data_IF_544484059707
#
_entry.id   IF_544484059707
#
_cell.length_a   1.000
_cell.length_b   1.000
_cell.length_c   1.000
_cell.angle_alpha   90.00
_cell.angle_beta   90.00
_cell.angle_gamma   90.00
#
_symmetry.space_group_name_H-M   'P 1'
#
loop_
_entity.id
_entity.type
_entity.pdbx_description
1 polymer ?
#
# COMPACT_ATOMS: atom_id res chain seq x y z
N UNK A 1 -1.82 -13.82 -12.44
CA UNK A 1 -2.53 -14.08 -11.17
C UNK A 1 -4.20 -13.76 -11.33
N UNK A 2 -5.00 -14.75 -11.07
CA UNK A 2 -6.48 -14.00 -11.34
C UNK A 2 -6.94 -12.57 -10.45
N UNK A 3 -7.57 -12.30 -11.15
CA UNK A 3 -7.78 -10.64 -11.04
C UNK A 3 -7.09 -9.53 -10.65
N UNK A 4 -5.95 -9.66 -11.18
CA UNK A 4 -4.64 -8.94 -10.83
C UNK A 4 -4.08 -8.11 -12.12
N UNK A 5 -4.50 -6.85 -12.43
CA UNK A 5 -3.50 -6.16 -13.67
C UNK A 5 -2.89 -5.19 -13.28
N UNK A 6 -2.47 -4.65 -14.57
CA UNK A 6 -2.04 -3.44 -14.41
C UNK A 6 -2.75 -2.39 -13.78
N UNK A 7 -2.34 -1.19 -13.23
CA UNK A 7 -3.65 -0.43 -13.39
C UNK A 7 -3.55 0.78 -14.47
N UNK A 8 -4.81 1.23 -14.78
CA UNK A 8 -4.56 2.49 -16.24
C UNK A 8 -5.42 3.61 -15.48
N UNK A 9 -5.09 4.78 -16.61
CA UNK A 9 -5.66 5.65 -16.16
C UNK A 9 -7.07 5.96 -15.50
N UNK A 10 -8.15 4.99 -16.30
CA UNK A 10 -9.51 4.54 -15.74
C UNK A 10 -9.48 4.14 -13.98
N UNK A 11 -8.27 4.10 -13.37
CA UNK A 11 -7.96 3.32 -11.98
C UNK A 11 -7.96 3.94 -11.19
N UNK A 12 -7.61 5.40 -11.87
CA UNK A 12 -6.62 6.63 -10.91
C UNK A 12 -7.89 6.95 -9.42
N UNK A 13 -8.85 7.47 -10.08
CA UNK A 13 -10.03 7.52 -9.00
C UNK A 13 -10.40 6.84 -7.74
N UNK A 14 -10.27 5.11 -8.36
CA UNK A 14 -10.39 4.06 -7.31
C UNK A 14 -8.61 4.25 -6.13
N UNK A 15 -7.90 4.12 -7.16
CA UNK A 15 -6.79 4.19 -6.22
C UNK A 15 -6.31 4.83 -5.21
N UNK A 16 -6.88 6.43 -5.76
CA UNK A 16 -6.69 7.92 -4.88
C UNK A 16 -7.79 7.32 -3.35
N UNK A 17 -8.91 6.88 -3.75
CA UNK A 17 -9.82 6.58 -2.85
C UNK A 17 -9.21 5.41 -1.90
N UNK A 18 -8.85 4.13 -2.35
CA UNK A 18 -8.30 3.43 -1.18
C UNK A 18 -7.21 3.85 -0.89
N UNK A 19 -6.27 4.45 -1.21
CA UNK A 19 -4.86 5.16 -0.63
C UNK A 19 -5.53 5.90 0.47
N UNK A 20 -6.28 7.20 0.07
CA UNK A 20 -6.48 8.60 0.87
C UNK A 20 -7.66 7.82 2.20
N UNK A 21 -8.14 6.60 1.95
CA UNK A 21 -9.28 6.06 3.07
C UNK A 21 -8.61 5.13 4.21
N UNK A 22 -7.33 4.63 3.39
CA UNK A 22 -6.60 3.70 4.42
C UNK A 22 -5.34 4.33 5.20
N UNK A 23 -5.22 6.15 4.64
CA UNK A 23 -4.09 6.74 5.30
C UNK A 23 -5.13 7.03 6.76
N UNK A 24 -6.40 7.62 6.43
CA UNK A 24 -7.39 8.10 7.28
C UNK A 24 -7.91 6.92 8.14
N UNK A 25 -7.66 5.89 8.07
CA UNK A 25 -7.79 4.87 8.93
C UNK A 25 -6.80 4.23 9.78
N UNK A 26 -5.45 4.08 8.98
CA UNK A 26 -4.29 3.94 9.73
C UNK A 26 -3.59 4.59 10.20
N UNK A 27 -3.52 6.20 9.72
CA UNK A 27 -2.17 6.97 10.68
C UNK A 27 -3.16 8.31 10.94
N UNK A 28 -4.60 8.85 11.33
CA UNK A 28 -5.36 9.09 11.35
C UNK A 28 -5.04 9.50 13.28
N UNK A 29 -5.30 8.05 13.59
CA UNK A 29 -5.73 7.52 15.01
C UNK A 29 -4.49 8.20 15.90
N UNK A 30 -3.69 7.41 14.97
CA UNK A 30 -2.42 7.86 15.57
C UNK A 30 -1.74 9.16 15.98
N UNK A 31 -1.51 9.87 14.45
CA UNK A 31 -1.06 11.56 14.72
C UNK A 31 -2.22 12.62 14.65
N UNK A 32 -3.77 12.27 14.65
CA UNK A 32 -4.59 13.21 15.24
C UNK A 32 -4.60 14.76 14.26
N UNK A 33 -4.09 14.17 13.34
CA UNK A 33 -3.63 16.09 12.74
C UNK A 33 -4.53 15.85 11.14
N UNK A 34 -6.31 16.54 11.84
CA UNK A 34 -7.26 16.12 11.69
C UNK A 34 -6.64 17.64 10.31
N UNK A 35 -5.95 18.37 9.96
CA UNK A 35 -6.05 19.62 8.73
C UNK A 35 -4.88 18.41 8.03
N UNK A 36 -4.86 17.84 8.32
CA UNK A 36 -3.51 17.02 7.12
C UNK A 36 -4.23 15.80 6.62
N UNK A 37 -5.29 15.02 7.63
CA UNK A 37 -5.68 13.79 6.83
C UNK A 37 -6.98 13.85 5.96
N UNK A 38 -7.34 15.15 6.43
CA UNK A 38 -8.94 15.34 5.81
C UNK A 38 -9.16 16.79 5.12
N UNK A 39 -7.80 17.21 5.07
CA UNK A 39 -7.78 18.37 4.22
C UNK A 39 -6.34 18.13 3.38
N UNK A 40 -5.15 18.46 3.76
CA UNK A 40 -4.37 18.29 2.48
C UNK A 40 -4.24 16.86 1.68
N UNK A 41 -4.36 15.93 2.61
CA UNK A 41 -4.58 14.94 2.15
C UNK A 41 -5.88 14.26 1.35
N UNK A 42 -6.01 14.84 0.14
CA UNK A 42 -7.22 14.47 -0.70
C UNK A 42 -7.49 13.54 -1.72
N UNK A 43 -8.88 13.17 -1.83
CA UNK A 43 -8.78 12.22 -3.51
C UNK A 43 -8.75 12.50 -4.74
N UNK A 44 -8.88 13.82 -4.45
CA UNK A 44 -8.59 14.55 -6.28
C UNK A 44 -7.73 14.96 -6.25
N UNK A 45 -6.65 15.50 -5.13
CA UNK A 45 -5.20 15.69 -5.45
C UNK A 45 -4.26 14.54 -5.57
N UNK A 46 -5.12 13.65 -4.78
CA UNK A 46 -4.29 11.93 -5.13
C UNK A 46 -4.22 11.60 -6.63
N UNK A 47 -5.77 12.11 -6.78
CA UNK A 47 -5.68 11.32 -8.06
C UNK A 47 -5.48 11.81 -9.46
N UNK A 48 -5.13 13.35 -9.22
CA UNK A 48 -4.25 14.48 -10.29
C UNK A 48 -2.97 13.60 -9.92
N UNK A 49 -2.44 13.27 -8.79
CA UNK A 49 -0.75 12.84 -8.71
C UNK A 49 -0.71 11.80 -10.01
N UNK A 50 -1.65 11.05 -10.10
CA UNK A 50 -1.26 9.40 -10.71
C UNK A 50 -1.73 10.09 -12.15
N UNK A 51 -2.49 10.56 -12.25
CA UNK A 51 -2.73 10.44 -13.54
C UNK A 51 -2.06 11.57 -14.93
N UNK A 52 -1.17 12.45 -13.78
CA UNK A 52 -0.31 12.82 -14.22
C UNK A 52 1.76 12.77 -14.35
N UNK A 53 1.66 11.51 -13.59
CA UNK A 53 2.75 10.97 -13.61
C UNK A 53 3.09 9.25 -14.09
N UNK A 54 2.95 9.20 -14.93
CA UNK A 54 3.33 8.06 -15.79
C UNK A 54 3.73 6.54 -14.62
N UNK A 55 4.70 7.47 -14.67
CA UNK A 55 5.69 6.32 -14.10
C UNK A 55 5.35 5.86 -12.64
N UNK A 56 4.74 6.84 -12.37
CA UNK A 56 3.66 6.54 -10.61
C UNK A 56 2.86 5.02 -10.97
N UNK A 57 1.87 5.55 -11.78
CA UNK A 57 0.82 4.49 -12.51
C UNK A 57 1.28 3.29 -12.69
N UNK A 58 2.05 3.23 -13.75
CA UNK A 58 2.90 1.97 -14.24
C UNK A 58 3.54 1.31 -12.89
N UNK A 59 3.70 1.96 -11.98
CA UNK A 59 4.36 1.08 -10.70
C UNK A 59 3.18 0.44 -9.82
N UNK A 60 1.66 0.39 -10.34
CA UNK A 60 0.56 -0.07 -9.71
C UNK A 60 -0.06 -1.16 -10.35
N UNK A 61 -0.46 -2.27 -9.34
CA UNK A 61 -1.15 -3.35 -10.35
C UNK A 61 -2.46 -3.37 -8.84
N UNK A 62 -3.76 -3.44 -9.84
CA UNK A 62 -5.06 -3.68 -8.59
C UNK A 62 -5.60 -5.05 -9.07
N UNK A 63 -6.25 -5.30 -7.88
CA UNK A 63 -7.25 -6.14 -7.75
C UNK A 63 -8.46 -5.95 -8.66
N UNK A 64 -8.87 -6.43 -9.06
CA UNK A 64 -10.04 -6.12 -9.76
C UNK A 64 -10.67 -7.83 -10.09
N UNK A 65 -12.12 -7.58 -9.38
CA UNK A 65 -13.04 -8.98 -9.62
C UNK A 65 -14.38 -8.71 -10.11
N UNK A 66 -14.24 -7.28 -11.16
CA UNK A 66 -15.61 -6.65 -11.46
C UNK A 66 -15.78 -5.43 -10.73
N UNK A 67 -14.72 -4.94 -9.28
CA UNK A 67 -14.93 -3.54 -9.12
C UNK A 67 -13.35 -3.55 -8.55
N UNK A 68 -12.59 -2.70 -8.57
CA UNK A 68 -11.38 -2.47 -7.80
C UNK A 68 -11.84 -2.38 -6.16
N UNK A 69 -10.49 -3.19 -5.55
CA UNK A 69 -10.64 -3.83 -4.47
C UNK A 69 -9.57 -3.63 -3.53
N UNK A 70 -8.40 -3.20 -4.42
CA UNK A 70 -6.85 -3.35 -3.75
C UNK A 70 -6.12 -2.98 -4.72
N UNK A 71 -5.09 -1.96 -4.30
CA UNK A 71 -4.08 -1.55 -5.24
C UNK A 71 -2.43 -2.64 -4.44
N UNK A 72 -1.44 -2.39 -5.48
CA UNK A 72 0.14 -2.51 -5.00
C UNK A 72 0.85 -1.79 -5.71
N UNK A 73 1.86 -1.02 -5.20
CA UNK A 73 3.01 -0.37 -5.78
C UNK A 73 4.00 -0.63 -5.33
N UNK A 74 4.55 -1.14 -6.01
CA UNK A 74 6.34 -1.41 -6.34
C UNK A 74 7.33 -0.36 -7.60
N UNK A 75 8.09 -0.45 -6.48
CA UNK A 75 9.50 -0.20 -7.01
C UNK A 75 10.81 -0.97 -6.80
N UNK A 76 11.51 -1.21 -7.88
CA UNK A 76 12.24 -1.91 -8.13
C UNK A 76 12.34 -3.18 -7.30
N UNK A 77 12.85 -3.64 -5.93
CA UNK A 77 12.37 -4.93 -5.28
C UNK A 77 11.72 -4.36 -3.96
N UNK A 78 11.15 -2.89 -3.85
CA UNK A 78 10.26 -2.51 -2.59
C UNK A 78 9.10 -2.59 -2.99
N UNK A 79 7.84 -3.21 -2.27
CA UNK A 79 6.44 -3.07 -1.77
C UNK A 79 6.49 -1.76 -1.42
N UNK A 80 5.87 -0.31 -1.93
CA UNK A 80 5.77 1.00 -1.43
C UNK A 80 4.96 1.06 -1.05
N UNK A 81 3.42 0.85 -1.46
CA UNK A 81 2.58 0.88 -0.90
C UNK A 81 1.26 -0.73 -1.31
N UNK A 82 0.83 -1.08 -0.24
CA UNK A 82 -0.42 -2.13 -0.50
C UNK A 82 -1.77 -1.87 0.73
N UNK A 83 -2.27 -1.67 0.13
CA UNK A 83 -4.18 -1.22 0.30
C UNK A 83 -5.03 -1.79 -0.13
N UNK A 84 -5.84 -2.46 0.85
CA UNK A 84 -7.24 -3.02 0.15
C UNK A 84 -8.55 -1.92 0.87
N UNK A 85 -8.97 -1.64 0.53
CA UNK A 85 -10.14 -0.61 0.73
C UNK A 85 -11.13 -1.43 1.91
N UNK A 86 -11.23 -1.13 3.11
CA UNK A 86 -11.55 -1.14 4.37
C UNK A 86 -12.51 -2.57 4.25
N UNK A 87 -13.24 -2.26 3.63
CA UNK A 87 -14.96 -3.14 3.55
C UNK A 87 -14.49 -4.89 2.71
N UNK A 88 -13.41 -4.50 2.16
CA UNK A 88 -13.13 -5.96 1.34
C UNK A 88 -11.79 -6.37 2.37
N UNK A 89 -11.28 -5.78 3.25
CA UNK A 89 -10.42 -6.47 4.06
C UNK A 89 -10.98 -8.02 4.74
N UNK A 90 -9.60 -8.73 5.09
CA UNK A 90 -9.88 -9.88 5.81
C UNK A 90 -10.38 -11.23 4.33
N UNK A 91 -10.32 -11.06 3.31
CA UNK A 91 -10.99 -11.80 2.24
C UNK A 91 -9.38 -12.26 1.15
N UNK A 92 -8.30 -12.32 1.94
CA UNK A 92 -7.04 -13.26 1.60
C UNK A 92 -6.88 -11.83 0.15
N UNK A 93 -7.43 -10.55 0.08
CA UNK A 93 -7.25 -9.86 -1.41
C UNK A 93 -5.58 -9.49 -1.17
N UNK A 94 -4.95 -9.03 0.15
CA UNK A 94 -3.74 -8.28 0.19
C UNK A 94 -2.92 -9.31 0.65
N UNK A 95 -3.14 -10.43 0.79
CA UNK A 95 -1.90 -11.70 0.34
C UNK A 95 -1.84 -12.24 -0.66
N UNK A 96 -3.05 -12.10 -2.14
CA UNK A 96 -3.02 -12.55 -3.56
C UNK A 96 -1.96 -11.48 -3.86
N UNK A 97 -2.33 -9.95 -3.80
CA UNK A 97 -1.41 -8.62 -3.95
C UNK A 97 0.05 -8.95 -3.38
N UNK A 98 0.32 -9.51 -2.52
CA UNK A 98 1.70 -9.67 -1.98
C UNK A 98 2.18 -10.82 -2.97
N UNK A 99 1.41 -12.18 -2.66
CA UNK A 99 2.03 -12.69 -3.29
C UNK A 99 2.72 -12.68 -4.87
N UNK A 100 1.76 -11.76 -5.52
CA UNK A 100 2.08 -11.94 -6.86
C UNK A 100 3.08 -10.64 -7.16
N UNK A 101 3.14 -9.63 -6.35
CA UNK A 101 4.29 -9.08 -5.92
C UNK A 101 6.36 -9.75 -5.80
N UNK A 102 5.59 -11.08 -4.77
CA UNK A 102 7.12 -11.80 -4.46
C UNK A 102 7.31 -12.60 -6.00
N UNK A 103 6.48 -13.18 -6.46
CA UNK A 103 6.36 -14.15 -7.25
C UNK A 103 6.95 -13.08 -8.85
N UNK A 104 6.17 -12.38 -9.59
CA UNK A 104 6.31 -11.36 -10.43
C UNK A 104 7.15 -10.36 -10.31
N UNK A 105 7.35 -9.83 -9.66
CA UNK A 105 8.10 -8.07 -9.64
C UNK A 105 9.08 -8.50 -8.61
N UNK A 106 9.46 -9.93 -8.06
CA UNK A 106 10.59 -9.84 -7.16
C UNK A 106 10.85 -8.47 -5.60
N UNK A 107 9.36 -8.23 -5.27
CA UNK A 107 9.65 -7.65 -4.28
C UNK A 107 10.33 -8.29 -2.92
N UNK A 108 11.17 -7.50 -2.26
CA UNK A 108 12.16 -8.52 -1.09
C UNK A 108 11.85 -7.45 0.03
N UNK A 109 11.69 -6.59 0.21
CA UNK A 109 11.10 -5.52 1.58
C UNK A 109 10.14 -4.50 1.07
N UNK A 110 9.97 -4.19 2.58
CA UNK A 110 9.07 -2.93 2.71
C UNK A 110 9.44 -2.61 3.89
N UNK A 111 8.67 -1.08 3.60
CA UNK A 111 8.36 -0.22 4.89
C UNK A 111 7.22 -0.45 5.56
N UNK A 112 6.77 -0.87 6.93
CA UNK A 112 5.81 -0.71 7.40
C UNK A 112 5.59 0.90 8.77
N UNK A 113 4.33 1.28 8.75
CA UNK A 113 4.16 2.29 10.15
C UNK A 113 4.12 1.36 11.19
N UNK A 114 5.07 1.80 12.14
CA UNK A 114 5.55 1.04 13.25
C UNK A 114 4.58 0.93 14.16
N UNK A 115 3.32 1.55 14.18
CA UNK A 115 1.80 1.81 14.57
C UNK A 115 1.20 1.22 14.45
N UNK A 116 1.06 0.63 13.27
CA UNK A 116 0.40 -0.61 12.78
C UNK A 116 0.75 -2.15 12.78
N UNK A 117 0.22 -2.65 14.39
CA UNK A 117 0.41 -3.98 14.64
C UNK A 117 -0.18 -4.91 13.90
N UNK A 118 -1.21 -4.62 13.24
CA UNK A 118 -2.03 -5.36 12.47
C UNK A 118 -1.58 -5.67 11.20
N UNK A 119 -0.59 -4.82 10.68
CA UNK A 119 -0.15 -4.37 9.19
C UNK A 119 1.22 -5.18 9.42
N UNK A 120 1.49 -4.94 10.01
CA UNK A 120 3.14 -5.92 10.56
C UNK A 120 2.77 -7.53 11.05
N UNK A 121 1.92 -7.87 11.90
CA UNK A 121 1.65 -9.09 11.79
C UNK A 121 1.17 -9.81 10.57
N UNK A 122 0.39 -8.96 9.55
CA UNK A 122 0.01 -9.34 8.34
C UNK A 122 1.47 -9.80 7.00
N UNK A 123 2.24 -8.83 7.76
CA UNK A 123 3.67 -9.11 6.61
C UNK A 123 4.21 -10.43 7.09
N UNK A 124 4.48 -10.39 8.86
CA UNK A 124 5.02 -11.44 9.31
C UNK A 124 4.52 -13.05 8.87
N UNK A 125 3.18 -12.76 8.45
CA UNK A 125 2.51 -14.11 7.91
C UNK A 125 2.51 -14.41 6.66
N UNK A 126 3.11 -13.43 5.82
CA UNK A 126 3.23 -13.65 4.78
C UNK A 126 4.89 -13.74 3.94
N UNK A 127 5.18 -13.90 5.02
CA UNK A 127 7.14 -14.43 4.94
C UNK A 127 7.88 -13.76 5.32
N UNK A 128 7.54 -12.19 5.57
CA UNK A 128 8.55 -11.27 6.27
C UNK A 128 9.19 -11.02 7.33
N UNK A 129 10.43 -10.66 8.00
CA UNK A 129 10.33 -10.30 9.21
C UNK A 129 10.91 -8.55 9.51
N UNK A 130 10.74 -8.28 10.72
CA UNK A 130 11.90 -7.29 10.77
C UNK A 130 13.22 -7.22 10.73
N UNK A 131 14.03 -6.23 10.21
CA UNK A 131 15.59 -6.16 9.70
C UNK A 131 16.09 -5.48 11.25
N UNK A 132 15.15 -4.49 11.92
CA UNK A 132 16.07 -3.69 12.98
C UNK A 132 15.87 -2.57 12.59
N UNK A 133 15.97 -2.52 11.39
CA UNK A 133 16.42 -0.79 10.77
C UNK A 133 14.91 0.11 10.95
N UNK A 134 15.02 1.34 11.11
CA UNK A 134 14.10 2.04 11.02
C UNK A 134 14.56 3.31 10.59
N UNK A 135 13.29 4.29 9.94
CA UNK A 135 13.27 5.69 9.64
C UNK A 135 12.40 6.23 10.05
N UNK A 136 12.58 7.42 9.91
CA UNK A 136 11.38 8.68 10.06
C UNK A 136 10.86 9.18 8.36
N UNK A 137 10.08 8.85 8.54
CA UNK A 137 9.11 10.02 6.58
C UNK A 137 8.61 10.76 7.07
N UNK A 138 9.35 11.84 6.85
CA UNK A 138 8.53 13.76 7.26
C UNK A 138 9.27 13.97 8.84
N UNK A 139 9.96 13.27 9.21
CA UNK A 139 10.38 13.91 10.47
C UNK A 139 9.53 13.35 11.86
N UNK A 140 8.03 12.46 11.56
CA UNK A 140 7.17 12.34 12.21
C UNK A 140 6.37 10.54 11.97
N UNK A 141 6.73 10.13 10.91
CA UNK A 141 5.90 8.95 10.69
C UNK A 141 6.76 7.85 10.84
N UNK A 142 7.03 6.73 11.84
CA UNK A 142 8.26 5.95 12.14
C UNK A 142 7.64 4.61 11.15
N UNK A 143 8.69 4.50 10.50
CA UNK A 143 8.47 3.14 9.85
C UNK A 143 9.65 2.44 10.19
N UNK A 144 9.21 0.84 10.01
CA UNK A 144 10.26 -0.50 10.23
C UNK A 144 10.40 -0.90 9.09
N UNK A 145 11.44 -1.46 8.52
CA UNK A 145 11.95 -2.33 7.87
C UNK A 145 11.48 -3.88 8.00
N UNK A 146 10.75 -4.22 6.95
CA UNK A 146 10.44 -5.95 6.63
C UNK A 146 11.34 -6.43 5.46
N UNK A 147 12.11 -7.28 5.61
CA UNK A 147 12.41 -8.28 4.51
C UNK A 147 12.02 -9.67 4.55
N UNK A 148 11.18 -10.37 3.08
CA UNK A 148 11.13 -11.29 3.12
C UNK A 148 12.29 -12.72 3.17
N UNK A 149 11.89 -13.20 4.23
CA UNK A 149 12.92 -14.66 4.42
C UNK A 149 12.83 -15.80 3.45
N UNK A 150 13.87 -15.66 2.99
CA UNK A 150 14.25 -17.09 2.37
C UNK A 150 14.36 -18.21 3.57
N UNK A 151 13.29 -18.90 2.37
CA UNK A 151 13.23 -20.54 2.61
C UNK A 151 13.97 -21.40 2.37
#
# INVERSE_FOLDING_TARGET
>A
MEFIRPATVKDVSRIAEIIVTNYRVNFYPFFNNASFYFGELNVMDMASEYMENHNLLKSCFVYDDGVVKGIIRVCGDECEKLYVEPQFQNQGIGAKLLEFAIQKLHVSYLWALEYNTRGIAFYKRNGFELTGEKMMEDDWIPLLKMRLTDK
#
